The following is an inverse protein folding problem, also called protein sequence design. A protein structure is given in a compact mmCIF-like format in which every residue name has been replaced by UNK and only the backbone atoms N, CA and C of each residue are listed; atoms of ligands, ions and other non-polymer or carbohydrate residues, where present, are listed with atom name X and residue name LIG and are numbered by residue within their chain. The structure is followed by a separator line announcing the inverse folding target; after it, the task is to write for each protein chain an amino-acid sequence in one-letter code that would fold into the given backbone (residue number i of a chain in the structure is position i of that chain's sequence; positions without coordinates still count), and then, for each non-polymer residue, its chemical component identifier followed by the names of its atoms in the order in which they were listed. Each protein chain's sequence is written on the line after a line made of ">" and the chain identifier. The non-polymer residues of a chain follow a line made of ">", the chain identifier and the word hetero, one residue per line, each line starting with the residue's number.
data_IF_956306601414
#
_entry.id   IF_956306601414
#
_cell.length_a   1.000
_cell.length_b   1.000
_cell.length_c   1.000
_cell.angle_alpha   90.00
_cell.angle_beta   90.00
_cell.angle_gamma   90.00
#
_symmetry.space_group_name_H-M   'P 1'
#
loop_
_entity.id
_entity.type
_entity.pdbx_description
1 polymer ?
#
# COMPACT_ATOMS: atom_id res chain seq x y z
N UNK A 1 -17.33 -19.73 9.34
CA UNK A 1 -16.14 -20.01 8.06
C UNK A 1 -15.82 -19.59 7.51
N UNK A 2 -14.66 -19.53 7.61
CA UNK A 2 -13.51 -18.66 6.87
C UNK A 2 -13.59 -18.67 5.57
N UNK A 3 -14.04 -18.70 4.60
CA UNK A 3 -14.18 -18.41 3.24
C UNK A 3 -12.70 -18.19 2.49
N UNK A 4 -12.31 -18.98 1.57
CA UNK A 4 -10.98 -19.14 1.11
C UNK A 4 -11.54 -18.39 -0.45
N UNK A 5 -11.29 -17.14 -1.03
CA UNK A 5 -11.66 -16.91 -2.10
C UNK A 5 -10.96 -17.87 -3.53
N UNK A 6 -11.05 -18.71 -4.11
CA UNK A 6 -10.35 -19.48 -4.92
C UNK A 6 -10.17 -17.67 -5.85
N UNK A 7 -8.75 -18.24 -6.61
CA UNK A 7 -7.98 -16.87 -7.61
C UNK A 7 -8.42 -16.74 -8.52
N UNK A 8 -9.46 -17.46 -9.14
CA UNK A 8 -9.81 -16.80 -10.74
C UNK A 8 -11.50 -16.23 -10.20
N UNK A 9 -11.19 -15.68 -9.09
CA UNK A 9 -12.89 -14.49 -8.58
C UNK A 9 -12.61 -13.38 -8.65
N UNK A 10 -10.88 -13.09 -8.34
CA UNK A 10 -10.37 -11.71 -7.96
C UNK A 10 -9.29 -11.14 -9.13
N UNK A 11 -9.37 -9.89 -9.06
CA UNK A 11 -8.21 -9.48 -9.42
C UNK A 11 -6.55 -9.39 -9.12
N UNK A 12 -6.03 -10.38 -10.33
CA UNK A 12 -4.58 -10.48 -9.76
C UNK A 12 -4.43 -11.79 -9.42
N UNK A 13 -5.40 -12.52 -9.31
CA UNK A 13 -5.38 -14.12 -8.71
C UNK A 13 -5.26 -14.39 -7.52
N UNK A 14 -5.01 -13.20 -6.34
CA UNK A 14 -4.57 -13.64 -5.18
C UNK A 14 -5.83 -14.34 -4.24
N UNK A 15 -5.43 -14.88 -3.38
CA UNK A 15 -6.32 -15.93 -2.49
C UNK A 15 -6.52 -15.33 -1.15
N UNK A 16 -7.53 -15.20 -0.63
CA UNK A 16 -8.06 -14.31 0.81
C UNK A 16 -8.63 -14.99 1.66
N UNK A 17 -8.16 -14.62 2.92
CA UNK A 17 -8.63 -15.41 4.02
C UNK A 17 -10.05 -13.98 4.57
N UNK A 18 -11.44 -15.08 4.32
CA UNK A 18 -12.57 -14.00 4.82
C UNK A 18 -12.81 -13.99 6.09
N UNK A 19 -12.67 -13.02 6.90
CA UNK A 19 -12.61 -12.83 8.40
C UNK A 19 -14.37 -12.42 8.77
N UNK A 20 -14.66 -12.21 9.37
CA UNK A 20 -16.33 -12.15 10.11
C UNK A 20 -17.21 -10.63 9.06
N UNK A 21 -15.81 -9.88 9.63
CA UNK A 21 -15.69 -8.33 8.67
C UNK A 21 -15.12 -8.11 7.25
N UNK A 22 -15.23 -9.05 6.96
CA UNK A 22 -14.72 -9.10 5.32
C UNK A 22 -15.54 -9.06 4.68
N UNK A 23 -16.07 -8.36 3.21
CA UNK A 23 -16.91 -7.62 2.63
C UNK A 23 -16.85 -8.63 1.01
N UNK A 24 -17.42 -9.42 1.00
CA UNK A 24 -17.06 -10.77 0.21
C UNK A 24 -16.93 -10.08 -1.61
N UNK A 25 -17.75 -8.89 -1.66
CA UNK A 25 -17.50 -8.23 -2.91
C UNK A 25 -16.73 -7.52 -3.13
N UNK A 26 -15.77 -7.07 -2.17
CA UNK A 26 -14.49 -6.14 -1.55
C UNK A 26 -13.55 -7.22 -1.26
N UNK A 27 -12.80 -8.33 -1.44
CA UNK A 27 -11.99 -9.16 -1.04
C UNK A 27 -10.68 -8.25 -0.77
N UNK A 28 -10.06 -7.52 -2.07
CA UNK A 28 -9.20 -7.12 -2.43
C UNK A 28 -8.85 -6.18 -0.93
N UNK A 29 -9.45 -5.56 -0.69
CA UNK A 29 -9.52 -4.37 0.14
C UNK A 29 -9.88 -4.38 1.72
N UNK A 30 -10.23 -5.96 2.03
CA UNK A 30 -11.36 -5.95 3.36
C UNK A 30 -11.04 -7.71 3.61
N UNK A 31 -10.49 -8.14 2.92
CA UNK A 31 -9.82 -9.76 2.78
C UNK A 31 -7.91 -10.11 3.43
N UNK A 32 -7.85 -10.63 4.26
CA UNK A 32 -6.60 -10.98 4.80
C UNK A 32 -5.81 -12.00 3.53
N UNK A 33 -5.14 -11.29 2.23
CA UNK A 33 -4.89 -11.96 1.65
C UNK A 33 -2.95 -12.91 2.37
N UNK A 34 -3.76 -14.49 1.69
CA UNK A 34 -2.64 -15.76 2.83
C UNK A 34 -1.58 -15.75 2.19
N UNK A 35 -0.76 -14.47 1.02
CA UNK A 35 0.11 -14.77 0.88
C UNK A 35 0.88 -13.53 1.53
N UNK A 36 0.64 -12.12 1.73
CA UNK A 36 0.57 -11.08 2.90
C UNK A 36 0.82 -11.67 4.12
N UNK A 37 -0.48 -12.79 4.93
CA UNK A 37 -0.58 -13.41 5.99
C UNK A 37 1.18 -13.93 6.07
N UNK A 38 1.32 -14.94 5.57
CA UNK A 38 2.47 -15.41 4.70
C UNK A 38 3.84 -14.90 5.30
N UNK A 39 3.75 -13.70 4.50
CA UNK A 39 5.23 -12.44 4.36
C UNK A 39 5.08 -11.93 5.80
N UNK A 40 4.05 -11.51 6.60
CA UNK A 40 3.59 -11.22 7.60
C UNK A 40 4.70 -12.32 9.09
N UNK A 41 4.36 -13.19 8.81
CA UNK A 41 4.56 -14.70 9.76
C UNK A 41 6.21 -14.49 9.56
N UNK A 42 6.82 -14.74 8.28
CA UNK A 42 8.18 -15.07 8.07
C UNK A 42 8.93 -13.84 8.56
N UNK A 43 8.30 -12.46 7.97
CA UNK A 43 9.11 -11.28 8.21
C UNK A 43 9.10 -11.02 9.78
N UNK A 44 8.17 -10.83 10.65
CA UNK A 44 7.42 -10.57 11.81
C UNK A 44 7.58 -11.32 12.75
N UNK A 45 7.46 -12.29 12.98
CA UNK A 45 7.31 -13.76 13.73
C UNK A 45 8.65 -14.09 14.00
N UNK A 46 9.13 -13.29 15.15
CA UNK A 46 10.45 -13.64 15.72
C UNK A 46 10.31 -14.75 16.53
N UNK A 47 10.29 -16.37 16.20
CA UNK A 47 10.11 -17.28 16.74
C UNK A 47 10.89 -18.27 16.34
N UNK A 48 11.37 -19.16 17.27
CA UNK A 48 12.20 -20.36 16.44
C UNK A 48 11.53 -21.39 15.98
N UNK A 49 10.13 -21.82 16.18
CA UNK A 49 9.07 -22.19 15.89
C UNK A 49 8.12 -21.94 15.61
N UNK A 50 7.13 -22.16 14.37
CA UNK A 50 6.54 -21.45 14.12
C UNK A 50 5.37 -22.76 13.57
N UNK A 51 3.97 -22.99 14.02
CA UNK A 51 3.39 -23.68 13.88
C UNK A 51 1.86 -23.08 13.60
N UNK A 52 1.70 -23.44 11.85
CA UNK A 52 0.08 -22.56 11.63
C UNK A 52 -0.85 -23.38 10.99
N UNK A 53 -1.91 -23.55 11.51
CA UNK A 53 -3.38 -24.47 11.16
C UNK A 53 -3.87 -23.17 10.07
N UNK A 54 -4.40 -23.75 9.14
CA UNK A 54 -5.13 -22.78 8.02
C UNK A 54 -6.49 -23.64 7.73
N UNK A 55 -7.53 -23.61 8.17
CA UNK A 55 -8.58 -23.64 8.14
C UNK A 55 -9.48 -22.78 7.16
N UNK A 56 -9.28 -23.28 5.97
CA UNK A 56 -9.40 -21.93 4.77
C UNK A 56 -9.75 -22.94 3.08
N UNK A 57 -10.47 -22.81 2.71
CA UNK A 57 -10.87 -22.94 1.57
C UNK A 57 -9.52 -23.01 0.42
N UNK A 58 -9.05 -23.63 0.02
CA UNK A 58 -8.58 -23.78 -1.19
C UNK A 58 -6.95 -23.21 -0.65
N UNK A 59 -6.71 -23.70 0.86
CA UNK A 59 -5.72 -23.60 1.19
C UNK A 59 -4.04 -24.23 1.04
N UNK A 60 -3.99 -25.43 0.87
CA UNK A 60 -2.85 -26.57 0.44
C UNK A 60 -2.84 -26.36 -1.08
N UNK A 61 -1.73 -25.05 -1.02
CA UNK A 61 -0.86 -25.65 -2.03
C UNK A 61 0.03 -25.90 -1.87
N UNK A 62 0.34 -27.33 -2.29
CA UNK A 62 1.63 -28.24 -1.81
C UNK A 62 2.23 -28.77 -3.46
N UNK A 63 3.34 -28.52 -4.45
CA UNK A 63 3.99 -29.26 -5.28
C UNK A 63 5.41 -29.45 -5.18
N UNK A 64 5.40 -30.42 -4.93
CA UNK A 64 6.63 -30.65 -5.24
C UNK A 64 6.07 -32.22 -6.75
N UNK A 65 6.84 -31.78 -7.88
CA UNK A 65 7.33 -32.39 -8.77
C UNK A 65 5.78 -33.18 -9.74
N UNK A 66 4.75 -32.47 -10.18
CA UNK A 66 3.79 -33.23 -11.54
C UNK A 66 3.79 -32.51 -12.67
N UNK A 67 4.52 -32.80 -13.79
CA UNK A 67 4.30 -32.37 -15.11
C UNK A 67 2.68 -32.17 -15.56
N UNK A 68 2.39 -31.46 -15.95
CA UNK A 68 0.77 -30.88 -16.49
C UNK A 68 0.39 -30.23 -16.17
N UNK A 69 -0.31 -29.32 -16.82
CA UNK A 69 -1.26 -28.43 -16.70
C UNK A 69 -0.57 -27.11 -15.40
N UNK A 70 -0.09 -26.11 -15.89
CA UNK A 70 0.23 -24.51 -15.65
C UNK A 70 -0.97 -24.15 -14.64
N UNK A 71 -1.83 -24.50 -13.88
CA UNK A 71 -2.96 -23.27 -13.21
C UNK A 71 -1.71 -22.78 -12.46
N UNK A 72 -1.61 -21.43 -12.39
CA UNK A 72 -0.90 -20.35 -11.48
C UNK A 72 -1.69 -20.92 -10.32
N UNK A 73 -1.24 -21.93 -9.16
CA UNK A 73 -1.35 -21.62 -7.72
C UNK A 73 -0.89 -20.75 -6.66
N UNK A 74 -1.76 -19.91 -6.13
CA UNK A 74 -1.47 -18.68 -5.74
C UNK A 74 -1.01 -17.74 -4.34
N UNK A 75 -1.37 -19.47 -3.52
CA UNK A 75 -0.57 -19.75 -2.33
C UNK A 75 0.14 -20.58 -2.17
N UNK A 76 1.54 -20.53 -1.89
CA UNK A 76 1.96 -21.81 -2.07
C UNK A 76 3.33 -22.08 -0.19
N UNK A 77 2.70 -23.02 0.42
CA UNK A 77 2.63 -23.38 1.36
C UNK A 77 4.55 -23.43 2.18
N UNK A 78 5.21 -24.27 0.31
CA UNK A 78 6.67 -23.82 0.75
C UNK A 78 7.37 -22.85 0.86
N UNK A 79 6.81 -21.84 0.41
CA UNK A 79 7.02 -20.36 0.56
C UNK A 79 6.91 -19.72 1.23
N UNK A 80 6.14 -20.35 2.38
CA UNK A 80 6.38 -19.79 3.36
C UNK A 80 7.25 -20.55 4.69
N UNK A 81 7.76 -21.67 4.47
CA UNK A 81 8.94 -22.22 4.75
C UNK A 81 10.21 -22.30 4.20
N UNK A 82 11.13 -21.27 5.13
CA UNK A 82 12.08 -21.06 4.86
C UNK A 82 12.99 -20.82 5.80
N UNK A 83 12.47 -21.08 6.77
CA UNK A 83 13.42 -21.77 8.23
C UNK A 83 13.29 -22.95 8.47
N UNK A 84 14.01 -24.01 9.51
CA UNK A 84 14.09 -25.68 9.68
C UNK A 84 12.96 -25.54 10.73
N UNK A 85 12.63 -24.70 11.34
CA UNK A 85 11.45 -24.91 12.70
C UNK A 85 9.75 -24.08 12.10
N UNK A 86 9.92 -24.62 10.87
CA UNK A 86 8.46 -24.53 10.09
C UNK A 86 7.70 -25.19 10.03
N UNK A 87 6.51 -25.35 10.34
CA UNK A 87 5.49 -26.45 9.99
C UNK A 87 3.98 -25.62 9.41
N UNK A 88 3.00 -25.96 8.45
CA UNK A 88 2.18 -25.74 8.48
C UNK A 88 1.38 -26.66 7.79
N UNK A 89 -0.14 -26.84 8.51
CA UNK A 89 -1.18 -27.88 8.51
C UNK A 89 -2.12 -26.91 7.98
N UNK A 90 -2.84 -27.43 6.48
CA UNK A 90 -3.97 -26.81 5.56
C UNK A 90 -4.76 -27.80 5.96
N UNK A 91 -6.35 -27.02 5.99
CA UNK A 91 -7.60 -27.67 5.93
C UNK A 91 -7.94 -28.86 4.42
N UNK A 92 -7.35 -28.30 3.58
CA UNK A 92 -7.67 -28.83 2.21
C UNK A 92 -6.62 -29.02 1.06
N UNK A 93 -6.24 -29.69 0.15
CA UNK A 93 -5.43 -29.28 -1.13
C UNK A 93 -6.04 -27.80 -1.58
N UNK A 94 -5.07 -27.33 -2.52
CA UNK A 94 -5.45 -26.20 -3.48
C UNK A 94 -6.25 -26.23 -4.24
N UNK A 95 -7.19 -27.69 -4.37
CA UNK A 95 -8.38 -28.18 -5.62
C UNK A 95 -9.18 -27.95 -4.50
N UNK A 96 -8.90 -28.33 -3.63
CA UNK A 96 -10.59 -28.20 -2.49
C UNK A 96 -10.74 -27.61 -1.84
N UNK A 97 -12.12 -27.68 -1.82
CA UNK A 97 -12.34 -26.57 -0.39
C UNK A 97 -13.13 -27.55 0.95
N UNK A 98 -12.73 -26.45 1.74
CA UNK A 98 -13.06 -27.08 3.79
C UNK A 98 -14.22 -27.28 3.71
N UNK A 99 -15.01 -27.82 4.28
CA UNK A 99 -16.54 -27.86 4.41
C UNK A 99 -16.74 -27.82 5.77
N UNK A 100 -18.18 -27.19 6.21
CA UNK A 100 -18.64 -27.34 7.33
C UNK A 100 -19.24 -28.58 7.75
N UNK A 101 -19.18 -29.12 8.89
CA UNK A 101 -20.09 -30.25 8.96
C UNK A 101 -22.10 -30.28 8.89
N UNK A 102 -22.83 -31.22 8.54
CA UNK A 102 -24.00 -30.76 8.25
C UNK A 102 -24.58 -31.58 10.36
N UNK A 103 -23.67 -32.16 10.92
CA UNK A 103 -23.89 -32.57 12.47
C UNK A 103 -23.32 -32.11 13.28
N UNK A 104 -22.53 -30.76 13.10
CA UNK A 104 -22.09 -29.87 14.51
C UNK A 104 -21.98 -28.58 13.88
N UNK A 105 -21.76 -27.52 14.75
CA UNK A 105 -21.42 -26.38 14.38
C UNK A 105 -19.89 -25.96 14.47
N UNK A 106 -19.27 -26.80 13.30
CA UNK A 106 -17.69 -26.18 12.78
C UNK A 106 -17.36 -26.45 12.18
N UNK A 107 -16.38 -26.38 11.55
CA UNK A 107 -15.54 -26.86 10.30
C UNK A 107 -14.96 -28.25 10.30
N UNK A 108 -15.51 -29.14 9.72
CA UNK A 108 -15.16 -30.42 9.86
C UNK A 108 -13.70 -30.61 10.01
N UNK A 109 -12.62 -30.45 9.56
CA UNK A 109 -11.25 -29.99 9.81
C UNK A 109 -10.97 -29.37 10.96
N UNK A 110 -11.57 -28.29 11.61
CA UNK A 110 -11.39 -27.77 13.10
C UNK A 110 -11.56 -28.84 13.72
N UNK A 111 -12.73 -29.59 14.01
CA UNK A 111 -13.49 -30.33 14.89
C UNK A 111 -12.70 -31.38 14.80
N UNK A 112 -12.10 -32.06 13.58
CA UNK A 112 -11.03 -33.47 13.53
C UNK A 112 -10.06 -33.03 14.28
N UNK A 113 -9.34 -31.47 13.88
CA UNK A 113 -8.27 -31.69 14.54
C UNK A 113 -8.05 -31.55 15.70
N UNK A 114 -8.45 -30.69 16.72
CA UNK A 114 -9.35 -31.02 18.05
C UNK A 114 -8.77 -32.14 18.58
N UNK A 115 -9.76 -33.21 18.14
CA UNK A 115 -10.11 -34.84 18.67
C UNK A 115 -9.09 -35.02 18.34
N UNK A 116 -8.31 -34.89 17.21
CA UNK A 116 -6.39 -35.92 17.36
C UNK A 116 -5.57 -35.20 17.52
N UNK A 117 -5.36 -34.03 18.27
CA UNK A 117 -4.89 -33.14 18.79
C UNK A 117 -5.29 -34.19 20.99
N UNK A 118 -6.37 -33.92 21.10
CA UNK A 118 -6.41 -34.87 22.41
C UNK A 118 -6.63 -36.39 22.56
N UNK A 119 -6.37 -36.85 21.51
CA UNK A 119 -6.58 -38.37 21.15
C UNK A 119 -5.78 -39.08 22.28
N UNK A 120 -4.51 -38.69 22.51
CA UNK A 120 -3.65 -39.41 23.63
C UNK A 120 -3.13 -38.82 24.69
N UNK A 121 -3.87 -37.19 24.77
CA UNK A 121 -3.42 -36.57 25.98
C UNK A 121 -2.65 -35.41 25.87
N UNK A 122 -1.33 -35.85 26.73
CA UNK A 122 -0.05 -35.04 26.66
C UNK A 122 0.98 -35.86 25.97
N UNK A 123 0.66 -37.44 25.74
CA UNK A 123 1.49 -37.75 24.36
C UNK A 123 1.17 -37.44 22.91
N UNK A 124 0.58 -36.89 22.72
CA UNK A 124 0.01 -36.88 21.34
C UNK A 124 0.72 -36.02 20.88
N UNK A 125 1.38 -36.82 19.89
CA UNK A 125 2.39 -35.81 18.70
C UNK A 125 1.60 -35.40 17.53
N UNK A 126 2.08 -34.47 16.77
CA UNK A 126 1.53 -33.85 15.95
C UNK A 126 1.43 -34.48 14.86
N UNK A 127 2.43 -35.64 14.54
CA UNK A 127 2.60 -36.40 13.20
C UNK A 127 1.39 -37.46 13.52
N UNK A 128 1.38 -37.94 14.65
CA UNK A 128 -0.15 -38.98 14.86
C UNK A 128 -0.95 -38.67 15.05
N UNK A 129 -1.48 -37.22 15.05
CA UNK A 129 -2.29 -36.54 15.11
C UNK A 129 -3.13 -36.11 13.66
N UNK A 130 -1.98 -35.35 12.75
CA UNK A 130 -2.12 -35.43 11.48
C UNK A 130 -2.54 -36.30 10.61
N UNK A 131 -2.13 -37.65 11.42
CA UNK A 131 -2.40 -38.78 10.36
C UNK A 131 -4.04 -39.07 10.40
N UNK A 132 -4.35 -39.56 11.86
CA UNK A 132 -5.44 -39.31 12.01
C UNK A 132 -6.58 -38.13 11.66
N UNK A 133 -6.01 -37.00 11.82
CA UNK A 133 -6.93 -36.13 10.54
C UNK A 133 -7.23 -36.45 9.77
N UNK A 134 -6.10 -36.30 9.37
CA UNK A 134 -6.38 -36.78 7.51
C UNK A 134 -7.23 -37.59 7.08
N UNK A 135 -7.18 -38.96 7.55
CA UNK A 135 -8.08 -39.78 7.57
C UNK A 135 -9.73 -39.58 8.06
N UNK A 136 -9.67 -39.20 9.22
CA UNK A 136 -11.64 -38.94 9.34
C UNK A 136 -11.72 -37.50 8.79
N UNK A 137 -11.22 -36.51 8.49
CA UNK A 137 -11.53 -35.49 7.58
C UNK A 137 -12.25 -36.03 6.60
N UNK A 138 -11.26 -36.67 5.41
CA UNK A 138 -11.40 -37.58 4.36
C UNK A 138 -12.76 -38.21 3.72
N UNK A 139 -12.79 -39.22 5.21
CA UNK A 139 -13.96 -40.29 5.63
C UNK A 139 -15.19 -39.28 6.02
N UNK A 140 -15.49 -38.69 6.93
CA UNK A 140 -16.50 -37.91 7.19
C UNK A 140 -17.49 -36.74 5.77
N UNK A 141 -16.15 -35.87 5.34
CA UNK A 141 -16.54 -35.20 3.90
C UNK A 141 -17.26 -35.85 2.75
N UNK A 142 -16.34 -37.15 2.78
CA UNK A 142 -16.51 -38.25 1.48
C UNK A 142 -18.41 -39.04 1.92
N UNK A 143 -17.97 -38.93 3.12
CA UNK A 143 -19.68 -39.64 3.70
C UNK A 143 -21.02 -38.86 3.44
N UNK A 144 -20.41 -37.75 4.18
CA UNK A 144 -21.38 -36.21 4.49
C UNK A 144 -22.20 -35.78 2.73
N UNK A 145 -20.94 -35.72 2.10
CA UNK A 145 -21.42 -34.61 0.55
C UNK A 145 -20.54 -35.31 -0.88
N UNK A 146 -19.93 -36.60 -0.43
CA UNK A 146 -19.49 -37.38 -1.78
C UNK A 146 -17.96 -36.53 -2.35
N UNK A 147 -17.96 -35.76 -1.47
CA UNK A 147 -16.79 -34.83 -2.25
C UNK A 147 -15.45 -34.92 -1.44
N UNK A 148 -14.19 -34.62 -2.17
CA UNK A 148 -13.13 -34.67 -1.16
C UNK A 148 -12.60 -34.00 -0.74
N UNK A 149 -12.04 -33.63 0.97
CA UNK A 149 -11.12 -32.86 1.46
C UNK A 149 -10.04 -33.49 2.21
N UNK A 150 -8.99 -33.18 1.83
CA UNK A 150 -7.53 -33.47 2.20
C UNK A 150 -6.68 -32.89 3.20
N UNK A 151 -6.76 -33.12 3.89
CA UNK A 151 -5.46 -32.31 4.95
C UNK A 151 -4.44 -32.40 4.17
N UNK A 152 -3.65 -31.40 4.60
CA UNK A 152 -2.03 -31.51 4.06
C UNK A 152 -0.94 -30.75 5.00
N UNK A 153 -0.07 -31.07 5.46
CA UNK A 153 0.91 -30.69 6.05
C UNK A 153 2.18 -30.34 5.60
N UNK A 154 2.96 -29.44 5.30
CA UNK A 154 4.15 -29.52 5.15
C UNK A 154 4.91 -28.73 6.40
N UNK A 155 6.69 -29.23 6.01
CA UNK A 155 7.16 -28.88 7.50
C UNK A 155 8.40 -29.31 6.60
N UNK A 156 9.11 -27.88 7.22
CA UNK A 156 11.14 -27.74 7.00
C UNK A 156 11.55 -27.93 8.27
N UNK A 157 10.42 -28.77 9.25
CA UNK A 157 11.30 -29.09 11.06
C UNK A 157 12.16 -30.69 10.91
N UNK A 158 13.07 -30.25 11.43
CA UNK A 158 14.01 -31.03 11.87
C UNK A 158 14.61 -31.71 12.99
N UNK A 159 13.92 -31.54 13.98
CA UNK A 159 13.87 -31.89 15.05
C UNK A 159 12.86 -33.51 15.70
N UNK A 160 12.75 -33.51 16.44
CA UNK A 160 11.93 -34.97 17.37
C UNK A 160 10.33 -34.25 16.92
N UNK A 161 9.53 -35.12 16.76
CA UNK A 161 7.97 -34.82 16.38
C UNK A 161 7.39 -33.71 17.64
N UNK A 162 6.23 -32.77 17.47
CA UNK A 162 6.01 -31.67 18.22
C UNK A 162 5.02 -32.47 19.32
N UNK A 163 4.86 -31.92 20.25
CA UNK A 163 3.67 -32.51 21.47
C UNK A 163 3.37 -30.91 21.62
N UNK A 164 1.90 -30.98 20.96
CA UNK A 164 1.00 -30.03 21.31
C UNK A 164 0.21 -29.56 22.63
N UNK A 165 -0.01 -30.67 22.63
CA UNK A 165 -1.02 -30.70 23.66
C UNK A 165 -0.76 -31.36 25.04
N UNK A 166 0.79 -30.56 25.18
CA UNK A 166 1.35 -30.07 26.87
C UNK A 166 1.05 -28.77 27.06
N UNK A 167 1.03 -28.89 28.57
CA UNK A 167 1.02 -27.46 29.46
C UNK A 167 2.27 -26.52 29.48
N UNK A 168 2.17 -25.30 28.64
CA UNK A 168 3.20 -24.20 28.66
C UNK A 168 4.16 -24.64 29.62
N UNK A 169 5.43 -24.42 29.74
CA UNK A 169 6.14 -24.78 30.85
C UNK A 169 6.34 -23.56 31.15
N UNK A 170 6.78 -22.09 30.36
CA UNK A 170 6.70 -20.77 31.15
C UNK A 170 5.72 -19.67 30.34
N UNK A 171 4.46 -19.47 30.13
CA UNK A 171 3.61 -18.40 29.44
C UNK A 171 4.52 -16.79 29.61
N UNK A 172 4.29 -16.49 29.03
CA UNK A 172 4.56 -15.46 28.57
C UNK A 172 3.73 -13.86 29.07
N UNK A 173 3.98 -13.03 30.23
CA UNK A 173 2.99 -12.35 30.47
C UNK A 173 2.50 -11.26 29.88
N UNK A 174 1.07 -11.68 29.71
CA UNK A 174 0.30 -10.55 29.17
C UNK A 174 0.49 -9.07 29.32
N UNK A 175 0.91 -8.05 28.32
CA UNK A 175 1.04 -6.64 29.21
C UNK A 175 0.04 -6.04 29.40
N UNK A 176 0.01 -5.76 30.39
CA UNK A 176 -1.64 -4.91 31.00
C UNK A 176 -1.98 -3.69 30.61
N UNK A 177 -3.16 -3.48 29.59
CA UNK A 177 -3.05 -2.10 29.12
C UNK A 177 -3.87 -0.91 29.90
N UNK A 178 -3.99 -1.08 30.81
CA UNK A 178 -4.55 -0.07 31.05
C UNK A 178 -3.64 0.56 32.49
N UNK A 179 -2.65 0.78 32.99
CA UNK A 179 -1.24 0.82 33.55
C UNK A 179 -1.16 2.61 33.41
N UNK A 180 -0.93 2.85 32.32
CA UNK A 180 -0.39 3.79 31.79
C UNK A 180 -1.33 5.60 31.71
N UNK A 181 -1.65 5.28 32.65
CA UNK A 181 -2.60 6.71 32.96
C UNK A 181 -1.81 7.31 34.36
N UNK A 182 -0.61 7.87 34.17
CA UNK A 182 0.09 9.24 34.81
C UNK A 182 1.38 9.26 34.68
N UNK A 183 1.69 10.38 34.02
CA UNK A 183 3.12 11.12 33.98
C UNK A 183 2.74 12.26 34.25
N UNK A 184 3.35 12.52 35.38
CA UNK A 184 3.38 14.33 35.43
C UNK A 184 4.35 14.98 34.43
N UNK A 185 4.53 16.08 34.63
CA UNK A 185 5.60 16.44 33.37
C UNK A 185 6.92 17.10 34.12
N UNK A 186 8.10 17.05 34.30
CA UNK A 186 9.24 17.05 34.58
C UNK A 186 10.27 17.68 33.61
N UNK A 187 10.59 18.63 33.58
CA UNK A 187 11.59 19.35 32.19
C UNK A 187 12.88 19.00 32.45
N UNK A 188 13.71 18.55 31.45
CA UNK A 188 14.79 19.43 31.30
C UNK A 188 15.14 19.34 29.68
N UNK A 189 15.76 20.15 29.04
CA UNK A 189 16.17 20.38 27.61
C UNK A 189 17.18 19.52 27.40
N UNK A 190 17.42 18.43 26.73
CA UNK A 190 18.36 18.03 26.28
C UNK A 190 18.30 17.17 25.22
N UNK A 191 18.56 17.45 24.16
CA UNK A 191 18.70 16.37 22.45
C UNK A 191 17.76 15.66 22.33
N UNK A 192 16.64 15.32 21.67
CA UNK A 192 15.59 14.53 21.45
C UNK A 192 16.63 13.78 20.59
N UNK A 193 16.71 12.53 20.71
CA UNK A 193 17.33 11.35 19.62
C UNK A 193 16.02 11.67 18.60
N UNK A 194 17.01 11.59 17.40
CA UNK A 194 16.20 11.77 16.09
C UNK A 194 15.27 10.48 15.38
N UNK A 195 14.02 10.12 15.81
CA UNK A 195 13.37 8.77 16.00
C UNK A 195 14.10 8.40 14.17
N UNK A 196 14.72 6.68 15.03
CA UNK A 196 14.96 5.63 14.32
C UNK A 196 13.80 5.70 12.75
N UNK A 197 14.31 6.14 11.44
CA UNK A 197 13.43 5.98 10.25
C UNK A 197 12.78 4.57 10.39
N UNK A 198 11.92 3.86 10.91
CA UNK A 198 11.16 2.68 10.72
C UNK A 198 11.00 2.80 9.19
N UNK A 199 11.58 1.32 8.87
CA UNK A 199 11.55 0.83 7.35
C UNK A 199 10.40 0.70 6.78
N UNK A 200 10.04 1.36 5.67
CA UNK A 200 8.73 1.24 4.85
C UNK A 200 8.69 -0.23 4.54
N UNK A 201 7.61 -1.27 4.80
CA UNK A 201 7.45 -1.99 4.58
C UNK A 201 7.33 -2.79 3.04
N UNK A 202 7.66 -3.72 2.88
CA UNK A 202 8.32 -4.28 1.28
C UNK A 202 6.84 -4.35 0.74
N UNK A 203 5.37 -4.60 1.22
CA UNK A 203 4.00 -4.25 0.55
C UNK A 203 3.78 -2.93 0.29
N UNK A 204 4.32 -1.88 0.95
CA UNK A 204 3.85 -0.51 0.70
C UNK A 204 4.45 0.31 -0.37
N UNK A 205 6.25 -0.64 -0.71
CA UNK A 205 7.13 -0.04 -1.88
C UNK A 205 6.13 -1.18 -2.91
N UNK A 206 5.74 -2.08 -2.67
CA UNK A 206 4.70 -2.84 -4.22
C UNK A 206 3.73 -2.07 -4.42
N UNK A 207 3.04 -1.58 -3.32
CA UNK A 207 1.11 -0.85 -3.79
C UNK A 207 2.19 0.72 -4.28
N UNK A 208 2.81 1.48 -4.08
CA UNK A 208 3.53 2.39 -4.43
C UNK A 208 3.88 2.00 -5.46
N UNK A 209 4.60 0.86 -6.19
CA UNK A 209 5.21 0.46 -7.87
C UNK A 209 3.52 0.12 -8.92
N UNK A 210 3.20 -0.27 -7.75
CA UNK A 210 1.93 -0.62 -8.84
C UNK A 210 0.51 0.80 -8.89
N UNK A 211 0.59 1.52 -8.01
CA UNK A 211 0.31 2.88 -8.12
C UNK A 211 0.59 4.14 -9.63
N UNK A 212 2.22 3.90 -9.35
CA UNK A 212 3.05 4.15 -10.33
C UNK A 212 2.66 3.33 -11.54
N UNK A 213 2.31 2.19 -12.04
CA UNK A 213 2.10 1.62 -13.00
C UNK A 213 0.83 1.89 -13.59
N UNK A 214 -0.51 2.00 -12.60
CA UNK A 214 -1.31 2.57 -13.12
C UNK A 214 -1.62 4.28 -13.32
N UNK A 215 -0.93 4.79 -12.65
CA UNK A 215 -0.34 5.92 -13.42
C UNK A 215 0.83 5.95 -15.08
N UNK A 216 0.96 5.42 -15.37
CA UNK A 216 1.65 5.26 -16.31
C UNK A 216 0.84 4.78 -17.54
N UNK A 217 0.05 3.76 -17.26
CA UNK A 217 -1.34 3.74 -18.22
C UNK A 217 -2.18 4.53 -17.95
N UNK A 218 -2.68 5.46 -17.63
CA UNK A 218 -3.39 6.37 -17.43
C UNK A 218 -4.65 5.83 -16.49
N UNK A 219 -4.08 4.97 -16.41
CA UNK A 219 -5.74 4.19 -14.89
C UNK A 219 -5.81 5.08 -13.91
N UNK A 220 -6.40 6.59 -14.31
CA UNK A 220 -6.05 7.51 -12.75
C UNK A 220 -6.98 6.94 -11.51
N UNK A 221 -8.26 6.30 -11.92
CA UNK A 221 -9.20 5.78 -10.63
C UNK A 221 -8.67 4.89 -10.01
N UNK A 222 -8.14 3.58 -10.73
CA UNK A 222 -7.35 2.70 -9.82
C UNK A 222 -6.22 2.73 -9.48
N UNK A 223 -5.11 4.15 -9.78
CA UNK A 223 -4.10 4.50 -9.43
C UNK A 223 -4.48 5.66 -7.91
N UNK A 224 -5.79 6.25 -8.17
CA UNK A 224 -5.93 7.36 -7.00
C UNK A 224 -6.70 6.02 -5.62
N UNK A 225 -7.05 4.74 -5.92
CA UNK A 225 -7.08 4.26 -4.71
C UNK A 225 -6.18 3.41 -4.38
N UNK A 226 -5.02 3.09 -4.94
CA UNK A 226 -4.01 2.90 -4.42
C UNK A 226 -3.20 3.71 -3.96
N UNK A 227 -3.02 4.63 -4.40
CA UNK A 227 -2.40 5.83 -3.33
C UNK A 227 -3.14 6.02 -2.12
N UNK A 228 -4.45 6.16 -2.10
CA UNK A 228 -5.49 6.57 -0.89
C UNK A 228 -4.93 5.50 -0.10
N UNK A 229 -4.78 3.88 -0.37
CA UNK A 229 -4.36 2.97 0.56
C UNK A 229 -3.13 2.90 1.00
N UNK A 230 -2.36 3.11 0.11
CA UNK A 230 -0.80 3.99 0.16
C UNK A 230 -0.71 4.85 1.44
N UNK A 231 -1.17 5.86 1.33
CA UNK A 231 -1.28 7.20 2.39
C UNK A 231 -1.45 6.47 3.47
N UNK A 232 -2.87 5.87 3.91
CA UNK A 232 -3.22 5.27 5.03
C UNK A 232 -1.70 4.41 5.62
N UNK A 233 -1.19 3.60 5.10
CA UNK A 233 -0.61 2.27 5.57
C UNK A 233 1.13 3.57 6.09
N UNK A 234 1.12 4.17 5.04
CA UNK A 234 2.84 5.27 5.29
C UNK A 234 2.08 6.08 6.64
N UNK A 235 1.24 6.61 6.78
CA UNK A 235 0.66 6.92 8.39
C UNK A 235 0.84 6.76 9.17
N UNK A 236 0.08 5.40 9.09
CA UNK A 236 -0.07 4.21 9.85
C UNK A 236 1.62 3.19 10.51
N UNK A 237 2.55 3.01 9.38
CA UNK A 237 3.63 2.32 9.88
C UNK A 237 4.74 3.27 9.93
N UNK A 238 5.29 4.38 9.28
CA UNK A 238 6.68 4.84 9.29
C UNK A 238 6.34 6.44 9.46
N UNK A 239 4.92 7.27 9.86
CA UNK A 239 4.46 8.12 10.24
C UNK A 239 4.03 9.07 9.17
N UNK A 240 2.73 10.39 9.56
CA UNK A 240 2.87 11.36 8.70
C UNK A 240 3.43 12.43 7.99
N UNK A 241 4.73 12.53 9.26
CA UNK A 241 6.17 13.84 8.21
C UNK A 241 6.83 12.85 7.77
N UNK A 242 7.21 12.06 6.84
CA UNK A 242 8.02 11.79 6.27
C UNK A 242 8.07 11.36 4.67
N UNK A 243 9.30 11.58 4.15
CA UNK A 243 9.65 11.48 2.57
C UNK A 243 8.47 10.87 1.94
N UNK A 244 8.42 9.44 2.52
CA UNK A 244 7.61 8.91 1.76
C UNK A 244 5.98 9.09 1.66
N UNK A 245 5.55 9.57 2.90
CA UNK A 245 4.39 9.96 3.07
C UNK A 245 3.79 11.29 2.12
N UNK A 246 5.45 12.18 1.71
CA UNK A 246 4.74 12.97 1.12
C UNK A 246 5.02 13.02 -0.18
N UNK A 247 6.17 11.99 -0.90
CA UNK A 247 6.06 11.67 -1.62
C UNK A 247 4.50 11.14 -2.69
N UNK A 248 3.60 10.27 -1.63
CA UNK A 248 2.55 10.16 -1.71
C UNK A 248 1.19 10.88 -1.82
N UNK A 249 1.21 12.01 -1.03
CA UNK A 249 0.72 13.21 -0.83
C UNK A 249 0.92 13.95 -2.07
N UNK A 250 1.90 13.78 -2.97
CA UNK A 250 1.97 14.70 -3.93
C UNK A 250 1.42 14.15 -5.04
N UNK A 251 1.30 12.37 -5.18
CA UNK A 251 0.77 11.98 -6.59
C UNK A 251 -0.78 11.98 -6.20
N UNK A 252 -1.14 11.76 -5.50
CA UNK A 252 -2.51 12.44 -4.39
C UNK A 252 -3.29 13.40 -5.03
N UNK A 253 -2.54 14.55 -4.52
CA UNK A 253 -2.76 15.85 -4.71
C UNK A 253 -2.56 16.27 -6.20
N UNK A 254 -2.24 15.95 -7.49
CA UNK A 254 -2.25 15.96 -8.36
C UNK A 254 -3.34 14.91 -8.89
N UNK A 255 -3.49 13.76 -8.98
CA UNK A 255 -4.69 12.72 -9.41
C UNK A 255 -6.08 13.76 -8.98
N UNK A 256 -6.59 14.07 -7.93
CA UNK A 256 -7.58 15.22 -7.54
C UNK A 256 -7.58 16.27 -7.87
N UNK A 257 -6.25 17.20 -9.03
CA UNK A 257 -6.04 18.04 -9.36
C UNK A 257 -7.12 17.76 -11.01
N UNK A 258 -6.60 16.33 -11.27
CA UNK A 258 -7.36 16.13 -12.49
C UNK A 258 -8.23 15.82 -12.78
N UNK A 259 -8.82 15.28 -11.41
CA UNK A 259 -9.95 14.40 -11.56
C UNK A 259 -11.31 15.82 -11.06
N UNK A 260 -10.73 17.31 -10.64
CA UNK A 260 -11.28 18.15 -10.35
C UNK A 260 -11.68 18.06 -9.11
N UNK A 261 -11.25 17.33 -8.26
CA UNK A 261 -11.62 17.14 -6.59
C UNK A 261 -10.87 18.00 -5.92
N UNK A 262 -10.61 19.56 -6.86
CA UNK A 262 -9.68 20.68 -6.50
C UNK A 262 -8.83 20.79 -4.83
N UNK A 263 -10.51 21.46 -4.27
CA UNK A 263 -10.48 21.54 -2.52
C UNK A 263 -9.20 20.05 -1.95
N UNK A 264 -9.76 19.10 -2.22
CA UNK A 264 -8.95 18.13 -1.66
C UNK A 264 -7.20 18.01 -2.05
N UNK A 265 -7.15 18.54 -3.44
CA UNK A 265 -5.85 18.32 -4.09
C UNK A 265 -4.98 19.72 -3.33
N UNK A 266 -5.63 20.74 -3.21
CA UNK A 266 -5.30 22.05 -2.12
C UNK A 266 -4.77 21.96 -1.21
N UNK A 267 -5.37 21.01 -0.37
CA UNK A 267 -4.89 20.34 1.43
C UNK A 267 -3.94 19.60 1.28
N UNK A 268 -3.93 18.67 0.43
CA UNK A 268 -2.91 17.87 -0.04
C UNK A 268 -1.86 18.03 0.26
N UNK A 269 -1.56 19.30 -0.73
CA UNK A 269 -0.51 19.40 -1.51
C UNK A 269 -0.01 21.09 -0.22
N UNK A 270 -0.59 21.98 0.04
CA UNK A 270 -0.47 22.74 1.50
C UNK A 270 0.20 21.79 2.59
N UNK A 271 -0.33 20.55 2.83
CA UNK A 271 0.33 19.64 3.79
C UNK A 271 1.58 19.22 3.07
N UNK A 272 1.67 18.94 1.96
CA UNK A 272 2.97 18.16 1.38
C UNK A 272 4.04 19.48 1.72
N UNK A 273 3.70 20.54 1.43
CA UNK A 273 4.50 21.70 1.64
C UNK A 273 5.45 21.84 2.84
N UNK A 274 4.16 22.05 4.08
CA UNK A 274 4.84 22.02 5.17
C UNK A 274 5.48 21.53 5.56
N UNK A 275 5.43 19.68 5.32
CA UNK A 275 6.46 18.79 6.05
C UNK A 275 7.58 19.19 5.13
N UNK A 276 7.52 18.94 3.73
CA UNK A 276 8.35 18.93 2.90
C UNK A 276 9.73 20.15 3.59
N UNK A 277 9.04 20.99 3.84
CA UNK A 277 9.84 22.41 4.46
C UNK A 277 10.23 22.11 5.61
N UNK A 278 9.85 21.14 6.81
CA UNK A 278 10.41 20.33 7.97
C UNK A 278 10.91 19.15 7.89
N UNK A 279 11.35 18.96 6.79
CA UNK A 279 12.16 17.61 6.36
C UNK A 279 13.45 18.25 5.58
N UNK A 280 13.54 18.73 4.64
CA UNK A 280 14.52 19.45 3.86
C UNK A 280 14.83 20.88 3.70
N UNK A 281 14.28 21.70 4.23
CA UNK A 281 14.54 22.90 4.82
C UNK A 281 13.44 24.01 3.92
N UNK A 282 12.98 25.31 4.07
CA UNK A 282 11.80 26.01 3.20
C UNK A 282 12.13 25.97 1.89
N UNK A 283 13.18 26.44 1.27
CA UNK A 283 13.87 26.45 0.18
C UNK A 283 14.45 25.53 -0.39
N UNK A 284 13.61 24.36 -0.40
CA UNK A 284 14.36 22.59 -0.86
C UNK A 284 13.88 22.38 -2.16
N UNK A 285 14.34 21.85 -2.84
CA UNK A 285 13.72 21.38 -4.24
C UNK A 285 11.93 20.75 -4.22
N UNK A 286 11.75 20.03 -2.74
CA UNK A 286 10.27 19.11 -2.77
C UNK A 286 9.34 20.36 -2.52
N UNK A 287 9.96 21.63 -1.57
CA UNK A 287 8.99 22.54 -1.63
C UNK A 287 9.04 23.45 -2.82
N UNK A 288 10.00 23.46 -3.82
CA UNK A 288 9.47 24.20 -4.82
C UNK A 288 8.74 23.46 -5.56
N UNK A 289 8.30 22.71 -5.72
CA UNK A 289 7.55 21.44 -6.75
C UNK A 289 6.45 21.65 -6.14
N UNK A 290 6.30 21.62 -4.56
CA UNK A 290 5.08 21.23 -3.96
C UNK A 290 4.57 22.75 -4.11
N UNK A 291 5.14 23.59 -4.25
CA UNK A 291 4.71 25.32 -4.07
C UNK A 291 3.85 25.44 -6.04
N UNK A 292 4.60 24.36 -6.87
CA UNK A 292 4.52 24.87 -8.27
C UNK A 292 2.83 24.05 -8.35
N UNK A 293 3.11 23.04 -7.86
CA UNK A 293 1.35 21.99 -7.82
C UNK A 293 0.17 22.58 -7.02
N UNK A 294 0.79 23.53 -5.96
CA UNK A 294 -0.17 24.31 -5.30
C UNK A 294 -0.93 25.56 -6.32
N UNK A 295 0.04 25.98 -7.01
CA UNK A 295 -0.36 27.21 -7.79
C UNK A 295 -1.42 26.28 -9.11
N UNK A 296 -0.99 25.39 -9.67
CA UNK A 296 -1.64 24.76 -10.56
C UNK A 296 -2.84 24.52 -10.22
N UNK A 297 -3.13 24.09 -9.04
CA UNK A 297 -4.46 23.86 -8.13
C UNK A 297 -5.49 25.09 -7.84
N UNK A 298 -4.66 25.80 -7.33
CA UNK A 298 -5.48 27.64 -7.30
C UNK A 298 -5.82 28.51 -8.64
N UNK A 299 -5.31 27.95 -9.60
CA UNK A 299 -5.42 28.34 -10.63
C UNK A 299 -6.43 27.27 -11.52
N UNK A 300 -6.80 26.31 -11.25
CA UNK A 300 -7.62 25.47 -11.71
C UNK A 300 -9.02 25.85 -11.38
N UNK A 301 -8.95 26.35 -9.71
CA UNK A 301 -9.96 27.05 -9.02
C UNK A 301 -10.78 28.36 -9.46
N UNK A 302 -9.78 28.32 -9.81
CA UNK A 302 -9.59 30.28 -10.74
C UNK A 302 -9.44 31.06 -9.51
N UNK A 303 -9.02 30.98 -8.68
CA UNK A 303 -8.19 31.56 -7.12
C UNK A 303 -7.30 32.30 -7.23
N UNK A 304 -7.13 33.32 -8.91
CA UNK A 304 -5.87 34.37 -8.97
C UNK A 304 -5.41 35.37 -7.42
N UNK A 305 -6.22 34.99 -6.78
CA UNK A 305 -5.71 36.31 -5.70
C UNK A 305 -4.81 35.37 -4.74
N UNK A 306 -5.08 34.24 -4.35
CA UNK A 306 -4.42 33.48 -3.47
C UNK A 306 -3.15 32.75 -4.45
N UNK A 307 -3.19 32.54 -5.83
CA UNK A 307 -2.20 31.78 -6.76
C UNK A 307 -1.36 32.92 -6.79
N UNK A 308 -1.35 34.52 -6.93
CA UNK A 308 -0.34 35.20 -6.88
C UNK A 308 0.60 35.11 -6.22
N UNK A 309 0.61 35.01 -4.84
CA UNK A 309 1.74 34.79 -4.24
C UNK A 309 2.15 33.48 -4.02
N UNK A 310 1.46 32.89 -4.25
CA UNK A 310 2.22 31.19 -4.55
C UNK A 310 2.94 31.16 -5.66
N UNK A 311 2.52 31.69 -6.92
CA UNK A 311 3.45 31.89 -8.16
C UNK A 311 4.80 32.50 -7.71
N UNK A 312 4.68 33.77 -7.47
CA UNK A 312 5.61 34.03 -7.04
C UNK A 312 6.72 33.47 -6.49
N UNK A 313 6.50 32.68 -5.17
CA UNK A 313 7.09 32.27 -4.31
C UNK A 313 7.69 30.47 -5.18
N UNK A 314 7.40 30.31 -5.85
CA UNK A 314 7.63 28.90 -6.96
C UNK A 314 8.92 29.53 -7.15
N UNK A 315 8.88 30.68 -8.50
CA UNK A 315 9.42 31.56 -9.15
C UNK A 315 10.97 31.86 -8.38
N UNK A 316 10.58 32.59 -7.08
CA UNK A 316 11.96 32.38 -6.03
C UNK A 316 12.63 31.26 -5.90
N UNK A 317 12.18 30.33 -5.63
CA UNK A 317 12.47 29.03 -4.79
C UNK A 317 13.15 28.32 -6.09
N UNK A 318 12.38 28.14 -7.49
CA UNK A 318 13.28 27.34 -8.26
C UNK A 318 14.23 28.29 -9.03
N UNK A 319 14.50 29.91 -8.87
CA UNK A 319 15.51 30.75 -9.03
C UNK A 319 16.45 30.52 -8.42
N UNK A 320 16.41 30.44 -6.92
CA UNK A 320 17.46 29.90 -5.49
C UNK A 320 18.34 28.59 -5.82
N UNK A 321 17.13 27.81 -6.32
CA UNK A 321 17.80 26.42 -6.72
C UNK A 321 19.02 25.99 -7.79
N UNK A 322 18.72 26.47 -8.90
CA UNK A 322 19.21 26.45 -10.62
C UNK A 322 19.36 27.84 -11.08
N UNK A 323 19.39 29.14 -10.46
CA UNK A 323 19.40 30.52 -11.37
C UNK A 323 17.99 31.19 -11.96
N UNK A 324 18.24 31.15 -12.86
CA UNK A 324 17.29 32.06 -13.52
C UNK A 324 16.77 31.75 -15.37
N UNK A 325 17.76 30.86 -15.40
CA UNK A 325 17.43 29.56 -16.62
C UNK A 325 17.29 28.52 -16.32
N UNK A 326 16.80 28.10 -14.77
CA UNK A 326 16.49 27.03 -14.47
C UNK A 326 15.04 25.94 -15.27
N UNK A 327 14.97 25.31 -16.42
CA UNK A 327 13.98 24.55 -16.51
C UNK A 327 12.34 24.45 -15.76
N UNK A 328 12.82 24.51 -14.64
CA UNK A 328 11.99 24.58 -13.53
C UNK A 328 11.03 25.68 -13.41
N UNK A 329 11.80 26.77 -13.43
CA UNK A 329 11.51 28.35 -13.48
C UNK A 329 10.35 28.34 -14.55
N UNK A 330 10.15 27.68 -15.58
CA UNK A 330 9.21 27.99 -17.09
C UNK A 330 7.54 27.38 -16.69
N UNK A 331 7.66 26.71 -15.70
CA UNK A 331 5.94 26.32 -15.52
C UNK A 331 5.58 27.56 -14.49
N UNK A 332 6.37 28.14 -13.43
CA UNK A 332 5.77 28.59 -12.48
C UNK A 332 5.65 30.12 -13.25
N UNK A 333 6.41 31.21 -14.21
CA UNK A 333 6.32 31.79 -15.42
C UNK A 333 5.57 31.74 -15.97
N UNK A 334 4.52 30.49 -17.07
CA UNK A 334 3.46 30.29 -17.54
C UNK A 334 2.15 30.48 -16.26
N UNK A 335 2.04 29.98 -15.25
CA UNK A 335 1.40 30.30 -13.80
C UNK A 335 0.76 31.60 -13.57
N UNK A 336 2.39 32.42 -13.45
CA UNK A 336 2.14 33.95 -13.84
C UNK A 336 1.74 34.55 -14.57
N UNK A 337 1.96 34.15 -15.86
CA UNK A 337 1.57 35.07 -16.99
C UNK A 337 0.03 34.93 -17.01
N UNK A 338 -0.54 33.53 -16.79
CA UNK A 338 -1.90 33.79 -16.37
C UNK A 338 -2.44 34.26 -15.72
N UNK A 339 -1.98 34.72 -14.42
CA UNK A 339 -2.36 35.20 -13.43
C UNK A 339 -2.34 36.62 -14.02
N UNK A 340 -1.23 36.98 -14.49
CA UNK A 340 -1.13 38.78 -15.22
C UNK A 340 -2.34 39.10 -16.31
N UNK A 341 -2.69 38.03 -17.22
CA UNK A 341 -3.72 38.11 -18.27
C UNK A 341 -4.89 38.46 -17.34
N UNK A 342 -5.15 37.07 -16.11
CA UNK A 342 -6.95 37.35 -15.53
C UNK A 342 -6.62 39.10 -15.22
N UNK A 343 -5.96 39.59 -14.60
CA UNK A 343 -5.90 40.95 -14.29
C UNK A 343 -5.65 41.89 -15.21
N UNK A 344 -5.65 41.91 -16.48
CA UNK A 344 -5.45 42.60 -17.28
C UNK A 344 -4.30 43.34 -17.93
N UNK A 345 -3.22 42.50 -16.79
CA UNK A 345 -1.78 43.23 -17.20
C UNK A 345 -0.74 42.24 -18.14
N UNK A 346 -1.18 42.69 -19.44
CA UNK A 346 -0.83 41.97 -20.37
C UNK A 346 0.88 42.13 -20.79
N UNK A 347 1.37 43.36 -20.28
CA UNK A 347 2.28 43.55 -21.16
C UNK A 347 3.22 42.89 -20.21
N UNK A 348 2.86 42.62 -18.91
CA UNK A 348 4.02 41.86 -17.82
C UNK A 348 3.62 40.57 -18.12
N UNK A 349 2.34 39.79 -18.41
CA UNK A 349 2.75 38.59 -19.15
C UNK A 349 3.05 38.12 -20.46
N UNK A 350 3.38 39.71 -20.92
CA UNK A 350 4.29 38.91 -22.14
C UNK A 350 5.90 38.86 -22.22
N UNK A 351 6.50 40.03 -21.05
CA UNK A 351 7.28 39.67 -20.54
C UNK A 351 7.97 38.81 -19.90
N UNK A 352 7.16 37.67 -18.96
CA UNK A 352 6.73 36.35 -18.56
C UNK A 352 7.41 35.04 -19.57
N UNK A 353 6.37 35.44 -20.31
CA UNK A 353 5.60 34.25 -21.58
C UNK A 353 7.41 34.38 -22.57
N UNK A 354 7.62 35.78 -22.70
CA UNK A 354 8.97 35.98 -23.22
C UNK A 354 10.30 35.55 -22.63
N UNK A 355 10.36 35.56 -21.42
CA UNK A 355 11.27 34.85 -20.88
C UNK A 355 11.04 33.44 -20.38
N UNK A 356 10.30 32.90 -20.75
CA UNK A 356 9.98 31.34 -20.74
C UNK A 356 10.21 30.69 -21.69
N UNK A 357 9.92 31.41 -22.75
CA UNK A 357 10.05 31.29 -24.38
C UNK A 357 12.03 30.93 -24.24
N UNK A 358 12.14 31.95 -24.02
CA UNK A 358 14.07 31.95 -23.78
C UNK A 358 14.22 30.95 -23.55
N UNK A 359 14.02 30.33 -22.03
CA UNK A 359 14.17 29.31 -21.17
C UNK A 359 13.89 27.94 -21.72
N UNK A 360 12.63 28.12 -22.58
CA UNK A 360 12.08 26.59 -23.50
C UNK A 360 13.16 26.09 -24.39
N UNK A 361 13.59 27.39 -25.52
CA UNK A 361 14.53 27.60 -26.20
C UNK A 361 16.09 27.11 -25.84
N UNK A 362 16.85 27.49 -25.03
CA UNK A 362 17.67 26.80 -24.67
C UNK A 362 18.44 25.74 -23.60
N UNK A 363 16.55 24.64 -23.59
CA UNK A 363 16.78 23.40 -23.04
C UNK A 363 16.55 22.87 -23.95
N UNK A 364 16.14 23.51 -25.51
CA UNK A 364 16.25 22.36 -26.48
C UNK A 364 14.80 21.33 -26.42
N UNK A 365 13.84 22.09 -26.10
CA UNK A 365 12.49 21.28 -25.16
C UNK A 365 11.87 21.32 -26.88
N UNK A 366 11.43 19.66 -26.74
CA UNK A 366 10.95 19.44 -28.32
C UNK A 366 9.51 19.79 -28.35
N UNK A 367 8.84 20.24 -29.09
CA UNK A 367 7.63 20.65 -29.97
C UNK A 367 6.53 19.71 -28.89
N UNK A 368 6.64 18.62 -28.75
CA UNK A 368 5.64 17.81 -28.02
C UNK A 368 6.11 17.74 -26.43
N UNK A 369 6.74 18.58 -25.81
CA UNK A 369 6.97 18.40 -24.77
C UNK A 369 5.91 19.28 -23.69
N UNK A 370 4.91 18.71 -23.20
CA UNK A 370 3.58 19.29 -22.56
C UNK A 370 3.97 20.69 -21.64
N UNK A 371 5.05 20.68 -21.14
CA UNK A 371 5.77 22.40 -20.64
C UNK A 371 5.66 23.11 -22.27
N UNK A 372 6.62 23.32 -23.08
CA UNK A 372 6.14 23.95 -24.23
C UNK A 372 4.83 24.11 -24.43
N UNK A 373 3.98 22.98 -24.68
CA UNK A 373 3.00 23.38 -25.36
C UNK A 373 1.81 24.57 -24.34
N UNK A 374 1.64 24.06 -23.07
CA UNK A 374 1.38 24.79 -22.13
C UNK A 374 1.71 26.52 -22.19
N UNK A 375 2.82 26.41 -22.75
CA UNK A 375 3.40 27.93 -22.84
C UNK A 375 2.82 28.31 -24.00
N UNK A 376 2.81 27.48 -25.17
CA UNK A 376 2.65 27.77 -26.62
C UNK A 376 0.96 28.34 -26.27
N UNK A 377 0.06 27.61 -25.48
CA UNK A 377 -0.98 27.63 -25.29
C UNK A 377 -1.45 28.73 -24.68
N UNK A 378 -0.76 29.10 -23.74
CA UNK A 378 -0.97 31.06 -23.19
C UNK A 378 -0.10 31.97 -23.49
N UNK A 379 0.75 31.72 -24.63
CA UNK A 379 1.12 32.48 -25.72
C UNK A 379 -0.41 33.18 -26.62
N UNK A 380 -0.74 31.83 -26.99
CA UNK A 380 -1.89 32.19 -28.02
C UNK A 380 -2.89 32.87 -27.21
N UNK A 381 -3.37 32.13 -26.24
CA UNK A 381 -4.39 33.00 -25.59
C UNK A 381 -4.21 34.34 -24.83
N UNK A 382 -2.69 34.98 -24.66
CA UNK A 382 -2.86 36.32 -24.52
C UNK A 382 -3.10 36.55 -25.81
N UNK A 383 -2.30 36.82 -27.44
CA UNK A 383 -2.71 37.42 -28.18
C UNK A 383 -4.26 37.40 -28.77
N UNK A 384 -4.58 36.61 -28.65
CA UNK A 384 -5.96 36.57 -28.78
C UNK A 384 -7.22 37.41 -27.69
N UNK A 385 -6.87 37.50 -26.33
CA UNK A 385 -7.33 38.62 -25.27
C UNK A 385 -7.04 40.27 -25.92
N UNK A 386 -5.60 39.98 -26.30
CA UNK A 386 -5.33 41.49 -26.97
C UNK A 386 -5.99 41.57 -28.15
N UNK A 387 -6.71 41.23 -29.19
CA UNK A 387 -7.66 41.14 -30.38
C UNK A 387 -8.90 41.45 -30.17
N UNK A 388 -9.20 40.80 -29.09
CA UNK A 388 -10.68 41.39 -28.72
C UNK A 388 -10.96 42.50 -27.94
N UNK A 389 -10.16 43.76 -27.81
CA UNK A 389 -9.92 44.50 -27.63
C UNK A 389 -10.12 46.23 -28.48
#
# INVERSE_FOLDING_TARGET
>A
SSHGSPSHADVGGANFLVAHDTDPERLFSTGISMQELASIVKERVHSDRVVLFLDACHSGAARTGGKGLHRQLNFNADNLMQGTGQLVVCSSRADQISWESQKYENGVFTRQLINALGKEGKKTRLGSAFADLKDSVQEEVLADRGELQTPVMESKWRGSDLLLSCLPTKPRAVPNINASVSRTPTSEPGVTPKPSAKSVPVYLKRLDKMAAEKMSERQYDEALKLYEILRAGLEATVGRDTKHTTECLTQLGWLYTVKGRLADAESLQRESVRINATLYGPDSFFVARETTLLCNTLLAMQDYVEATPVAMRAIELWEGLGGKENPHVLESLVNMAAIDQHFKKYDKADDLLERAQKIASAQNLAKNNPHRLKLQHRIDSLRQARRGR
#
